data_IF_665159950307
#
_entry.id   IF_665159950307
#
_cell.length_a   1.000
_cell.length_b   1.000
_cell.length_c   1.000
_cell.angle_alpha   90.00
_cell.angle_beta   90.00
_cell.angle_gamma   90.00
#
_symmetry.space_group_name_H-M   'P 1'
#
loop_
_entity.id
_entity.type
_entity.pdbx_description
1 polymer ?
#
# COMPACT_ATOMS: atom_id res chain seq x y z
N UNK A 1 52.41 -48.35 58.59
CA UNK A 1 53.91 -47.50 57.59
C UNK A 1 53.89 -46.20 57.25
N UNK A 2 54.96 -45.76 58.01
CA UNK A 2 55.19 -43.97 57.58
C UNK A 2 54.31 -43.22 57.78
N UNK A 3 54.45 -42.28 59.02
CA UNK A 3 54.19 -41.24 59.18
C UNK A 3 55.49 -40.45 58.60
N UNK A 4 55.23 -38.93 58.08
CA UNK A 4 56.46 -38.27 57.84
C UNK A 4 55.40 -36.68 57.56
N UNK A 5 55.23 -35.83 58.86
CA UNK A 5 56.47 -34.94 59.53
C UNK A 5 56.27 -33.58 58.44
N UNK A 6 55.24 -32.46 58.65
CA UNK A 6 55.73 -31.39 59.57
C UNK A 6 56.74 -30.23 59.10
N UNK A 7 56.27 -29.20 58.91
CA UNK A 7 56.72 -27.78 59.44
C UNK A 7 56.90 -26.53 58.52
N UNK A 8 55.46 -25.79 58.76
CA UNK A 8 55.84 -23.74 59.39
C UNK A 8 56.77 -22.98 58.41
N UNK A 9 56.53 -22.03 57.99
CA UNK A 9 56.39 -20.60 58.95
C UNK A 9 55.94 -19.31 57.52
N UNK A 10 55.13 -18.76 57.98
CA UNK A 10 55.75 -17.37 58.71
C UNK A 10 54.34 -15.85 59.24
N UNK A 11 54.68 -15.67 60.22
CA UNK A 11 54.21 -14.63 60.64
C UNK A 11 52.79 -13.73 60.03
N UNK A 12 52.30 -12.92 60.51
CA UNK A 12 51.99 -11.54 61.42
C UNK A 12 51.62 -10.90 60.93
N UNK A 13 50.22 -10.17 60.73
CA UNK A 13 50.26 -9.01 61.58
C UNK A 13 48.53 -8.53 62.12
N UNK A 14 48.66 -7.80 62.90
CA UNK A 14 46.98 -7.81 63.76
C UNK A 14 46.43 -6.18 63.32
N UNK A 15 45.55 -6.11 62.82
CA UNK A 15 44.37 -5.41 63.44
C UNK A 15 42.69 -5.84 63.05
N UNK A 16 42.01 -5.67 63.77
CA UNK A 16 41.19 -5.06 65.02
C UNK A 16 40.42 -3.81 64.57
N UNK A 17 38.91 -4.76 64.60
CA UNK A 17 37.98 -3.54 64.93
C UNK A 17 36.53 -4.28 64.71
N UNK A 18 35.68 -4.03 65.87
CA UNK A 18 34.79 -4.56 66.51
C UNK A 18 33.21 -4.60 65.39
N UNK A 19 32.05 -5.45 65.52
CA UNK A 19 30.54 -5.46 65.31
C UNK A 19 30.07 -4.40 64.49
N UNK A 20 28.58 -4.62 63.77
CA UNK A 20 27.39 -4.11 64.08
C UNK A 20 26.94 -4.92 63.19
N UNK A 21 25.79 -5.58 63.56
CA UNK A 21 24.63 -6.84 63.30
C UNK A 21 23.84 -5.27 62.90
N UNK A 22 23.41 -5.37 61.62
CA UNK A 22 21.88 -4.52 61.90
C UNK A 22 20.46 -5.72 60.17
N UNK A 23 19.93 -5.43 61.47
CA UNK A 23 18.47 -6.13 61.01
C UNK A 23 18.24 -5.04 59.36
N UNK A 24 18.34 -5.52 58.39
CA UNK A 24 17.71 -4.55 57.24
C UNK A 24 16.01 -5.28 56.70
N UNK A 25 15.00 -4.51 56.75
CA UNK A 25 14.06 -4.63 57.08
C UNK A 25 13.49 -5.20 55.37
N UNK A 26 12.38 -5.96 55.49
CA UNK A 26 11.79 -6.16 54.33
C UNK A 26 10.72 -5.39 54.43
N UNK A 27 10.96 -4.68 52.67
CA UNK A 27 9.99 -3.65 52.69
C UNK A 27 8.63 -4.66 51.88
N UNK A 28 7.62 -4.23 52.51
CA UNK A 28 6.17 -4.62 51.43
C UNK A 28 6.12 -4.71 50.29
N UNK A 29 6.17 -5.36 49.61
CA UNK A 29 5.93 -5.22 47.92
C UNK A 29 4.27 -4.74 47.84
N UNK A 30 4.47 -3.55 47.06
CA UNK A 30 3.15 -2.86 47.10
C UNK A 30 2.77 -3.37 45.52
N UNK A 31 1.44 -3.95 45.69
CA UNK A 31 0.70 -4.56 44.24
C UNK A 31 0.60 -3.51 43.81
N UNK A 32 1.18 -3.12 41.94
CA UNK A 32 1.01 -2.00 41.27
C UNK A 32 -0.77 -2.40 40.73
N UNK A 33 -1.10 -1.36 41.16
CA UNK A 33 -2.57 -0.93 40.85
C UNK A 33 -1.92 -1.15 39.48
N UNK A 34 -2.78 -1.34 38.52
CA UNK A 34 -3.17 -1.29 36.66
C UNK A 34 -3.74 -0.10 36.42
N UNK A 35 -3.27 0.95 36.77
CA UNK A 35 -3.65 2.72 36.29
C UNK A 35 -4.21 2.48 35.26
N UNK A 36 -5.69 2.86 34.55
CA UNK A 36 -5.99 3.14 33.90
C UNK A 36 -5.50 4.47 32.84
N UNK A 37 -4.48 4.53 32.97
CA UNK A 37 -4.24 5.93 32.38
C UNK A 37 -3.99 6.07 30.81
N UNK A 38 -4.24 7.07 30.72
CA UNK A 38 -5.16 7.22 28.95
C UNK A 38 -3.63 7.53 28.20
N UNK A 39 -3.48 6.74 27.20
CA UNK A 39 -1.72 6.67 26.50
C UNK A 39 -1.41 7.61 26.06
N UNK A 40 -0.10 8.14 25.65
CA UNK A 40 0.63 9.18 25.56
C UNK A 40 0.47 9.75 24.51
N UNK A 41 0.58 11.20 24.15
CA UNK A 41 0.12 11.90 22.94
C UNK A 41 1.61 11.47 22.23
N UNK A 42 1.76 11.57 20.66
CA UNK A 42 2.42 11.11 19.68
C UNK A 42 3.62 12.54 19.56
N UNK A 43 4.47 11.67 19.01
CA UNK A 43 5.63 13.07 18.48
C UNK A 43 4.85 14.02 17.07
N UNK A 44 6.28 14.84 17.45
CA UNK A 44 5.50 16.23 16.02
C UNK A 44 5.68 15.50 15.01
N UNK A 45 5.01 15.47 13.79
CA UNK A 45 5.28 14.70 12.91
C UNK A 45 6.24 15.81 11.91
N UNK A 46 7.19 14.63 11.24
CA UNK A 46 8.11 14.85 10.48
C UNK A 46 7.31 15.47 9.27
N UNK A 47 8.49 16.38 8.18
CA UNK A 47 7.91 17.15 7.37
C UNK A 47 8.63 16.30 6.02
N UNK A 48 9.75 15.81 6.50
CA UNK A 48 10.74 15.39 5.12
C UNK A 48 10.50 13.68 5.76
N UNK A 49 10.60 12.60 4.41
CA UNK A 49 10.81 11.47 4.61
C UNK A 49 11.73 11.47 3.19
N UNK A 50 12.72 10.13 3.91
CA UNK A 50 13.69 9.43 2.87
C UNK A 50 12.62 8.07 2.69
N UNK A 51 12.76 7.26 0.97
CA UNK A 51 11.92 6.43 1.05
C UNK A 51 12.86 4.92 0.96
N UNK A 52 12.76 4.17 2.26
CA UNK A 52 13.68 3.04 2.04
C UNK A 52 13.53 2.31 0.95
N UNK A 53 14.61 2.61 -0.10
CA UNK A 53 14.95 1.65 -1.13
C UNK A 53 14.88 0.47 -1.32
N UNK A 54 15.03 -0.40 0.21
CA UNK A 54 16.00 -1.36 0.47
C UNK A 54 15.18 -2.39 1.25
N UNK A 55 13.95 -1.45 1.39
CA UNK A 55 12.66 -2.17 2.18
C UNK A 55 12.24 -3.76 1.96
N UNK A 56 12.17 -4.63 2.67
CA UNK A 56 11.89 -6.00 2.59
C UNK A 56 10.35 -6.20 2.58
N UNK A 57 9.80 -5.28 3.11
CA UNK A 57 8.07 -5.54 2.87
C UNK A 57 7.93 -4.43 1.92
N UNK A 58 8.70 -4.47 1.00
CA UNK A 58 8.07 -3.45 -0.25
C UNK A 58 7.39 -4.45 -1.26
N UNK A 59 6.18 -3.75 -1.83
CA UNK A 59 5.90 -4.62 -3.19
C UNK A 59 6.98 -4.39 -4.02
N UNK A 60 7.62 -5.65 -4.85
CA UNK A 60 8.30 -5.36 -5.81
C UNK A 60 8.07 -6.28 -6.81
N UNK A 61 8.96 -5.93 -8.20
CA UNK A 61 8.80 -7.06 -9.22
C UNK A 61 10.12 -6.48 -10.17
N UNK A 62 10.85 -7.68 -10.08
CA UNK A 62 12.09 -7.54 -10.99
C UNK A 62 12.96 -5.95 -10.75
N UNK A 63 13.16 -6.05 -9.29
CA UNK A 63 14.01 -5.21 -9.22
C UNK A 63 15.36 -6.17 -8.46
N UNK A 64 16.43 -5.10 -8.19
CA UNK A 64 17.37 -5.08 -7.53
C UNK A 64 18.02 -4.56 -7.28
N UNK A 65 18.99 -5.07 -5.86
CA UNK A 65 19.91 -3.59 -5.28
C UNK A 65 21.29 -3.83 -5.82
N UNK A 66 22.28 -3.36 -6.15
CA UNK A 66 23.73 -2.91 -6.20
C UNK A 66 24.18 -3.00 -4.89
N UNK A 67 25.71 -3.16 -5.06
CA UNK A 67 26.59 -3.58 -3.65
C UNK A 67 26.69 -2.25 -2.71
N UNK A 68 26.32 -1.18 -3.58
CA UNK A 68 26.09 0.33 -3.16
C UNK A 68 24.38 0.40 -2.76
N UNK A 69 23.75 -0.38 -2.59
CA UNK A 69 22.10 -0.19 -1.90
C UNK A 69 21.27 0.32 -2.89
N UNK A 70 21.43 1.13 -4.07
CA UNK A 70 20.87 1.60 -5.08
C UNK A 70 19.70 0.77 -5.72
N UNK A 71 18.53 1.20 -6.15
CA UNK A 71 18.00 0.20 -6.72
C UNK A 71 17.84 0.32 -8.47
N UNK A 72 17.88 -0.99 -9.07
CA UNK A 72 17.91 -0.80 -10.72
C UNK A 72 16.48 -2.11 -11.08
N UNK A 73 16.60 -2.54 -12.05
CA UNK A 73 16.02 -3.95 -12.65
C UNK A 73 16.95 -5.10 -12.65
N UNK A 74 16.44 -5.86 -12.23
CA UNK A 74 17.09 -7.05 -12.05
C UNK A 74 17.40 -8.05 -13.12
N UNK A 75 16.34 -8.52 -13.97
CA UNK A 75 16.40 -9.18 -15.21
C UNK A 75 16.39 -7.64 -16.39
N UNK A 76 17.27 -7.60 -17.40
CA UNK A 76 17.13 -6.43 -18.31
C UNK A 76 16.25 -7.94 -19.77
N UNK A 77 15.98 -8.58 -19.25
CA UNK A 77 15.16 -9.63 -20.63
C UNK A 77 13.69 -9.21 -20.57
N UNK A 78 13.93 -9.26 -19.06
CA UNK A 78 12.01 -9.45 -18.52
C UNK A 78 10.96 -8.45 -19.18
N UNK A 79 9.81 -8.40 -19.89
CA UNK A 79 9.71 -7.36 -20.37
C UNK A 79 7.52 -7.82 -19.92
N UNK A 80 6.95 -7.03 -20.11
CA UNK A 80 5.26 -7.10 -19.62
C UNK A 80 5.04 -6.29 -20.72
N UNK A 81 3.73 -6.74 -20.93
CA UNK A 81 2.95 -6.26 -22.28
C UNK A 81 2.64 -4.44 -21.84
N UNK A 82 2.36 -4.26 -20.89
CA UNK A 82 2.50 -2.59 -20.73
C UNK A 82 3.62 -2.00 -20.70
N UNK A 83 4.58 -2.56 -21.09
CA UNK A 83 5.59 -1.70 -21.31
C UNK A 83 6.37 -2.33 -22.62
N UNK A 84 5.92 -2.28 -23.50
CA UNK A 84 6.29 -2.58 -25.09
C UNK A 84 7.96 -2.66 -25.34
N UNK A 85 8.98 -3.74 -25.76
CA UNK A 85 9.86 -3.71 -25.77
C UNK A 85 10.94 -2.85 -24.99
N UNK A 86 10.57 -2.30 -23.37
CA UNK A 86 11.30 -2.12 -22.63
C UNK A 86 11.21 -2.94 -21.46
N UNK A 87 12.35 -2.83 -20.59
CA UNK A 87 13.07 -3.92 -19.63
C UNK A 87 11.87 -3.26 -18.57
N UNK A 88 11.43 -4.03 -17.58
CA UNK A 88 10.30 -3.54 -16.75
C UNK A 88 10.65 -4.07 -15.00
N UNK A 89 10.98 -2.81 -14.30
CA UNK A 89 10.61 -3.53 -12.61
C UNK A 89 9.93 -2.36 -12.12
N UNK A 90 9.48 -2.63 -10.77
CA UNK A 90 8.35 -1.89 -10.62
C UNK A 90 8.63 -1.69 -8.86
N UNK A 91 8.59 -1.12 -7.93
CA UNK A 91 8.99 -0.92 -6.68
C UNK A 91 7.75 -0.26 -6.07
N UNK A 92 7.27 -0.94 -5.21
CA UNK A 92 6.51 0.09 -4.34
C UNK A 92 6.45 0.23 -2.63
N UNK A 93 6.96 1.21 -2.44
CA UNK A 93 7.60 1.64 -1.15
C UNK A 93 6.77 1.42 -0.27
N UNK A 94 6.84 0.78 1.18
CA UNK A 94 5.98 0.38 2.33
C UNK A 94 4.91 1.62 1.95
N UNK A 95 4.10 1.63 3.27
CA UNK A 95 3.29 2.89 3.58
C UNK A 95 3.95 3.76 4.74
N UNK A 96 4.09 5.04 4.40
CA UNK A 96 4.57 6.25 5.43
C UNK A 96 3.59 6.86 6.30
N UNK A 97 3.35 6.94 6.94
CA UNK A 97 2.72 7.97 7.86
C UNK A 97 3.38 9.17 7.94
N UNK A 98 2.42 9.91 7.98
CA UNK A 98 2.90 11.76 7.78
C UNK A 98 2.57 12.26 9.07
N UNK A 99 1.78 11.58 9.82
CA UNK A 99 1.78 12.11 11.31
C UNK A 99 0.71 13.31 11.67
N UNK A 100 0.63 13.39 10.13
CA UNK A 100 -0.44 15.03 9.88
C UNK A 100 -1.59 14.53 8.75
N UNK A 101 -2.42 15.24 8.46
CA UNK A 101 -2.63 15.18 7.01
C UNK A 101 -2.45 16.17 6.33
N UNK A 102 -2.09 16.08 5.07
CA UNK A 102 -1.37 17.17 3.71
C UNK A 102 -1.64 16.60 2.41
N UNK A 103 -2.30 17.40 1.74
CA UNK A 103 -2.74 16.96 0.14
C UNK A 103 -1.32 17.35 -0.44
N UNK A 104 -0.28 18.22 0.00
CA UNK A 104 0.66 19.03 -1.16
C UNK A 104 2.22 18.38 -0.51
N UNK A 105 2.88 17.70 -1.89
CA UNK A 105 4.00 17.09 -1.41
C UNK A 105 4.90 17.85 -2.80
N UNK A 106 6.29 17.98 -2.47
CA UNK A 106 7.53 18.06 -3.13
C UNK A 106 8.05 16.81 -3.19
N UNK A 107 8.56 15.64 -4.32
CA UNK A 107 9.27 14.78 -4.34
C UNK A 107 10.62 14.62 -5.08
N UNK A 108 11.84 14.39 -4.34
CA UNK A 108 13.04 14.81 -4.82
C UNK A 108 13.68 13.17 -5.01
N UNK A 109 13.87 12.74 -6.34
CA UNK A 109 15.05 11.47 -7.14
C UNK A 109 15.98 12.11 -7.56
N UNK A 110 16.59 11.31 -6.94
CA UNK A 110 17.91 11.23 -7.35
C UNK A 110 18.23 9.56 -8.32
N UNK A 111 18.36 9.85 -9.73
CA UNK A 111 18.74 8.46 -9.91
C UNK A 111 19.62 8.63 -11.50
N UNK A 112 20.37 7.54 -11.95
CA UNK A 112 21.33 7.78 -12.96
C UNK A 112 20.03 7.23 -13.79
N UNK A 113 19.74 8.07 -15.03
CA UNK A 113 19.19 7.54 -16.09
C UNK A 113 19.85 7.43 -17.47
N UNK A 114 20.33 6.51 -18.12
CA UNK A 114 20.89 6.21 -19.17
C UNK A 114 19.76 6.64 -20.87
N UNK A 115 20.63 6.97 -21.62
CA UNK A 115 19.58 7.54 -22.79
C UNK A 115 18.53 6.78 -23.37
N UNK A 116 17.07 6.49 -23.52
CA UNK A 116 16.11 5.48 -23.59
C UNK A 116 15.51 4.78 -22.76
N UNK A 117 16.47 5.10 -21.17
CA UNK A 117 15.84 4.10 -19.96
C UNK A 117 14.69 5.68 -19.47
N UNK A 118 13.97 5.29 -18.10
CA UNK A 118 13.10 5.63 -17.91
C UNK A 118 13.05 5.45 -16.36
N UNK A 119 12.44 6.89 -15.25
CA UNK A 119 12.20 6.41 -13.83
C UNK A 119 11.07 6.99 -13.87
N UNK A 120 9.96 6.44 -13.55
CA UNK A 120 8.46 7.14 -13.51
C UNK A 120 8.24 6.88 -11.53
N UNK A 121 8.15 8.29 -11.18
CA UNK A 121 8.03 8.13 -9.80
C UNK A 121 6.51 8.37 -9.39
N UNK A 122 5.73 7.94 -8.83
CA UNK A 122 4.46 8.30 -8.14
C UNK A 122 4.02 8.16 -7.29
N UNK A 123 3.11 8.90 -6.97
CA UNK A 123 2.85 8.90 -4.96
C UNK A 123 1.13 8.81 -4.98
N UNK A 124 0.53 8.31 -4.30
CA UNK A 124 -0.64 8.11 -3.35
C UNK A 124 -0.46 8.30 -1.98
N UNK A 125 -1.75 8.46 -1.54
CA UNK A 125 -2.21 8.62 -0.41
C UNK A 125 -3.58 8.18 0.18
N UNK A 126 -3.69 7.97 1.39
CA UNK A 126 -5.00 7.76 2.35
C UNK A 126 -4.98 8.40 3.40
N UNK A 127 -6.55 8.89 3.46
CA UNK A 127 -6.64 9.70 4.83
C UNK A 127 -7.27 9.44 5.62
N UNK A 128 -7.41 7.71 5.42
CA UNK A 128 -7.88 6.43 6.10
C UNK A 128 -7.16 5.88 5.65
N UNK A 129 -5.93 4.18 6.23
CA UNK A 129 -5.83 3.63 5.25
C UNK A 129 -6.91 2.46 5.09
N UNK A 130 -7.36 2.67 3.58
CA UNK A 130 -8.33 1.82 3.07
C UNK A 130 -8.98 2.60 1.68
N UNK A 131 -8.85 3.80 1.61
CA UNK A 131 -9.52 4.57 0.88
C UNK A 131 -8.24 5.71 -0.53
N UNK A 132 -7.48 5.11 -0.87
CA UNK A 132 -6.37 5.79 -2.12
C UNK A 132 -6.93 6.37 -2.83
N UNK A 133 -6.13 7.73 -3.00
CA UNK A 133 -5.92 8.57 -4.20
C UNK A 133 -5.67 7.66 -5.09
N UNK A 134 -6.20 8.48 -6.31
CA UNK A 134 -4.90 7.90 -7.80
C UNK A 134 -3.38 7.57 -7.23
N UNK A 135 -2.74 6.97 -8.21
CA UNK A 135 -1.68 7.03 -7.73
C UNK A 135 -0.75 8.35 -8.90
N UNK A 136 -0.04 9.45 -8.70
CA UNK A 136 -0.03 10.93 -8.94
C UNK A 136 1.41 10.61 -9.31
N UNK A 137 1.70 11.56 -10.29
CA UNK A 137 3.01 11.58 -10.67
C UNK A 137 3.60 12.85 -10.44
N UNK A 138 4.51 13.59 -9.89
CA UNK A 138 4.91 14.96 -9.46
C UNK A 138 5.28 16.16 -10.42
N UNK A 139 5.45 16.95 -10.86
CA UNK A 139 4.99 17.67 -12.14
C UNK A 139 6.51 18.07 -12.48
N UNK A 140 7.56 18.84 -13.51
CA UNK A 140 9.00 18.60 -13.40
C UNK A 140 9.66 19.04 -12.91
N UNK A 141 8.95 19.97 -11.69
CA UNK A 141 9.79 20.75 -10.50
C UNK A 141 9.51 19.59 -9.18
N UNK A 142 8.80 18.77 -9.15
CA UNK A 142 8.89 17.90 -7.97
C UNK A 142 7.57 17.74 -7.52
N UNK A 143 6.90 18.91 -7.73
CA UNK A 143 5.61 19.33 -6.86
C UNK A 143 4.40 18.01 -7.43
N UNK A 144 3.34 17.75 -6.53
CA UNK A 144 2.38 17.24 -6.40
C UNK A 144 1.46 17.54 -5.75
N UNK A 145 -0.08 17.22 -5.94
CA UNK A 145 -1.29 18.02 -5.13
C UNK A 145 -2.08 16.39 -5.34
N UNK A 146 -2.67 15.32 -4.00
CA UNK A 146 -3.49 14.84 -4.49
C UNK A 146 -4.54 15.26 -4.19
N UNK A 147 -5.63 14.18 -4.64
CA UNK A 147 -6.92 14.98 -4.61
C UNK A 147 -7.97 15.22 -3.43
N UNK A 148 -7.14 14.76 -1.87
CA UNK A 148 -7.76 15.13 -0.87
C UNK A 148 -6.18 15.23 -0.01
N UNK A 149 -6.32 15.62 1.35
CA UNK A 149 -5.71 15.66 2.28
C UNK A 149 -5.53 14.17 2.78
N UNK A 150 -3.92 13.50 2.84
CA UNK A 150 -3.73 12.52 3.27
C UNK A 150 -3.21 12.17 4.54
N UNK A 151 -3.33 11.28 5.51
CA UNK A 151 -2.25 11.31 6.67
C UNK A 151 -1.38 9.91 6.42
N UNK A 152 -1.50 9.15 5.55
CA UNK A 152 -0.36 8.09 4.91
C UNK A 152 -0.05 8.34 3.25
N UNK A 153 0.90 7.98 3.32
CA UNK A 153 1.51 8.21 1.48
C UNK A 153 2.69 6.64 1.27
N UNK A 154 2.58 6.37 -0.07
CA UNK A 154 3.41 5.40 -0.69
C UNK A 154 3.85 6.05 -1.95
N UNK A 155 5.36 5.69 -2.67
CA UNK A 155 5.57 6.05 -3.46
C UNK A 155 5.54 4.64 -4.26
N UNK A 156 5.54 4.68 -5.59
CA UNK A 156 6.06 3.44 -6.11
C UNK A 156 7.11 4.05 -7.33
N UNK A 157 8.21 3.48 -8.02
CA UNK A 157 8.59 3.30 -8.72
C UNK A 157 8.85 2.46 -9.86
N UNK A 158 8.62 2.79 -10.96
CA UNK A 158 8.89 2.06 -12.14
C UNK A 158 9.62 2.22 -13.38
N UNK A 159 10.83 1.34 -13.05
CA UNK A 159 11.84 1.37 -13.92
C UNK A 159 11.71 0.63 -15.26
N UNK A 160 12.08 1.25 -16.36
CA UNK A 160 12.14 0.88 -17.47
C UNK A 160 13.56 1.17 -18.17
N UNK A 161 13.99 0.13 -18.79
CA UNK A 161 15.27 -0.09 -19.38
C UNK A 161 15.19 -0.19 -21.07
N UNK A 162 16.76 -0.17 -21.78
CA UNK A 162 16.34 -0.17 -22.98
C UNK A 162 17.23 -1.12 -23.04
N UNK A 163 17.68 -1.27 -24.62
CA UNK A 163 19.50 -1.98 -24.95
C UNK A 163 21.01 -1.39 -24.66
N UNK A 164 20.42 0.40 -24.58
CA UNK A 164 21.69 0.70 -23.56
C UNK A 164 21.54 1.06 -22.70
N UNK A 165 20.73 0.75 -21.46
CA UNK A 165 21.17 0.61 -19.93
C UNK A 165 19.38 0.60 -19.53
N UNK A 166 20.05 0.36 -18.20
CA UNK A 166 18.96 0.39 -17.08
C UNK A 166 19.41 1.52 -16.23
N UNK A 167 17.93 1.89 -15.59
CA UNK A 167 18.32 3.05 -14.63
C UNK A 167 18.65 2.54 -13.09
N UNK A 168 19.34 3.81 -12.08
CA UNK A 168 19.37 3.41 -10.99
C UNK A 168 19.31 4.51 -10.07
N UNK A 169 18.15 4.00 -9.02
CA UNK A 169 17.75 5.35 -8.27
C UNK A 169 18.48 5.12 -6.65
N UNK A 170 19.08 6.44 -6.62
CA UNK A 170 19.42 6.03 -5.25
C UNK A 170 19.05 7.30 -3.94
N UNK A 171 18.11 7.38 -4.32
CA UNK A 171 17.42 8.32 -3.68
C UNK A 171 16.18 9.02 -4.03
N UNK A 172 15.32 8.43 -3.08
CA UNK A 172 14.01 9.51 -3.02
C UNK A 172 13.54 10.36 -2.10
N UNK A 173 13.23 11.11 -1.70
CA UNK A 173 12.63 12.16 -0.93
C UNK A 173 11.09 12.85 -0.84
N UNK A 174 10.46 12.61 -0.18
CA UNK A 174 9.20 13.44 -0.27
C UNK A 174 9.31 14.69 1.33
N UNK A 175 8.98 15.57 0.92
CA UNK A 175 8.61 16.60 1.82
C UNK A 175 7.13 16.59 1.74
N UNK A 176 6.78 17.02 2.69
CA UNK A 176 5.08 17.38 2.97
C UNK A 176 5.03 18.99 2.42
N UNK A 177 4.20 19.56 1.93
CA UNK A 177 4.87 21.22 1.98
C UNK A 177 3.88 21.84 2.96
N UNK A 178 4.02 23.01 3.55
CA UNK A 178 2.98 23.73 4.71
C UNK A 178 1.78 23.67 3.86
N UNK A 179 0.67 22.96 4.64
CA UNK A 179 -0.46 23.32 3.75
C UNK A 179 -0.74 24.85 3.93
N UNK A 180 -1.15 25.29 3.17
CA UNK A 180 -1.93 26.75 3.29
C UNK A 180 -2.88 26.89 3.88
N UNK A 181 -2.81 27.11 4.76
CA UNK A 181 -4.09 27.33 5.63
C UNK A 181 -5.22 27.79 4.65
N UNK A 182 -5.54 27.31 3.56
CA UNK A 182 -7.21 28.12 2.66
C UNK A 182 -8.20 26.68 3.86
N UNK A 183 -8.84 27.91 4.99
CA UNK A 183 -9.86 27.54 5.76
C UNK A 183 -11.42 27.05 5.22
N UNK A 184 -11.08 26.35 3.82
CA UNK A 184 -11.98 26.43 2.61
C UNK A 184 -12.45 24.54 2.28
N UNK A 185 -11.57 23.78 3.06
CA UNK A 185 -10.97 22.60 2.64
C UNK A 185 -12.29 21.39 3.05
N UNK A 186 -12.89 22.06 4.10
CA UNK A 186 -13.74 21.42 5.68
C UNK A 186 -15.14 21.57 4.36
N UNK A 187 -15.43 21.82 3.31
CA UNK A 187 -16.68 21.85 2.54
C UNK A 187 -16.37 21.36 1.08
N UNK A 188 -16.85 20.23 1.05
CA UNK A 188 -17.14 19.62 -0.22
C UNK A 188 -15.51 18.36 -0.36
N UNK A 189 -15.26 17.55 0.39
CA UNK A 189 -15.56 16.08 -0.53
C UNK A 189 -16.44 15.42 -0.95
N UNK A 190 -16.94 16.12 -1.88
CA UNK A 190 -17.84 15.28 -2.68
C UNK A 190 -17.37 13.81 -2.71
N UNK A 191 -18.03 12.58 -2.15
CA UNK A 191 -18.01 11.37 -2.73
C UNK A 191 -17.70 11.76 -4.28
N UNK A 192 -16.80 11.01 -5.07
CA UNK A 192 -16.88 11.29 -6.33
C UNK A 192 -17.84 10.07 -6.43
N UNK A 193 -18.91 10.51 -7.29
CA UNK A 193 -20.14 9.56 -7.65
C UNK A 193 -18.99 8.26 -8.53
N UNK A 194 -19.69 7.29 -8.04
CA UNK A 194 -19.34 6.07 -8.91
C UNK A 194 -19.77 6.49 -10.30
N UNK A 195 -18.62 6.56 -11.33
CA UNK A 195 -19.31 6.49 -12.74
C UNK A 195 -19.43 5.43 -13.17
N UNK A 196 -20.04 4.94 -14.48
CA UNK A 196 -20.10 4.20 -15.40
C UNK A 196 -20.08 4.31 -16.51
N UNK A 197 -19.62 3.88 -17.58
CA UNK A 197 -19.28 4.11 -19.03
C UNK A 197 -19.80 2.45 -19.46
N UNK A 198 -19.74 2.55 -20.95
CA UNK A 198 -19.89 1.59 -21.74
C UNK A 198 -18.92 1.34 -22.59
N UNK A 199 -18.42 0.37 -22.46
CA UNK A 199 -16.83 0.12 -22.85
C UNK A 199 -16.18 -1.09 -23.61
N UNK A 200 -15.93 -1.41 -24.74
CA UNK A 200 -15.83 -2.39 -25.33
C UNK A 200 -14.71 -3.30 -24.76
N UNK A 201 -14.81 -4.21 -24.17
CA UNK A 201 -14.03 -5.33 -23.43
C UNK A 201 -13.55 -6.12 -24.24
N UNK A 202 -12.32 -6.46 -24.14
CA UNK A 202 -11.44 -7.49 -24.58
C UNK A 202 -10.94 -8.69 -23.70
N UNK A 203 -10.96 -9.48 -24.27
CA UNK A 203 -9.77 -10.91 -23.53
C UNK A 203 -8.79 -10.70 -23.47
N UNK A 204 -7.81 -10.20 -21.96
CA UNK A 204 -6.67 -10.45 -21.86
C UNK A 204 -5.81 -11.38 -22.44
N UNK A 205 -5.89 -12.43 -22.25
CA UNK A 205 -5.61 -14.22 -22.73
C UNK A 205 -4.11 -13.98 -22.81
N UNK A 206 -3.16 -13.28 -21.54
CA UNK A 206 -1.85 -13.00 -21.14
C UNK A 206 -1.37 -14.40 -20.55
N UNK A 207 -1.99 -15.91 -20.32
CA UNK A 207 -1.54 -16.55 -19.22
C UNK A 207 -0.09 -16.64 -19.05
N UNK A 208 0.63 -16.79 -18.59
CA UNK A 208 2.15 -16.98 -18.18
C UNK A 208 2.42 -15.31 -18.24
N UNK A 209 2.02 -14.46 -18.88
CA UNK A 209 2.91 -13.35 -18.83
C UNK A 209 3.26 -12.57 -17.47
N UNK A 210 3.73 -11.25 -16.95
CA UNK A 210 3.33 -10.75 -15.93
C UNK A 210 2.89 -9.24 -16.23
N UNK A 211 1.83 -8.95 -15.49
CA UNK A 211 1.56 -7.51 -15.44
C UNK A 211 1.85 -6.83 -15.07
N UNK A 212 1.58 -5.55 -15.06
CA UNK A 212 2.08 -4.19 -14.63
C UNK A 212 2.18 -3.99 -13.08
N UNK A 213 1.69 -4.69 -12.27
CA UNK A 213 1.75 -4.87 -10.74
C UNK A 213 3.02 -5.97 -10.29
N UNK A 214 3.44 -6.81 -11.43
CA UNK A 214 4.44 -8.06 -11.23
C UNK A 214 3.84 -9.17 -10.74
N UNK A 215 2.63 -9.45 -11.12
CA UNK A 215 2.10 -10.88 -11.04
C UNK A 215 1.95 -11.67 -12.21
N UNK A 216 2.09 -12.59 -11.90
CA UNK A 216 2.23 -13.87 -13.29
C UNK A 216 0.98 -14.14 -13.84
N UNK A 217 0.47 -14.19 -14.62
CA UNK A 217 -0.94 -14.61 -14.61
C UNK A 217 -1.34 -16.01 -14.65
N UNK A 218 -2.21 -16.32 -14.06
CA UNK A 218 -2.72 -17.95 -13.64
C UNK A 218 -3.79 -17.89 -14.67
N UNK A 219 -3.97 -19.21 -14.94
CA UNK A 219 -5.34 -19.41 -15.79
C UNK A 219 -6.32 -19.11 -14.88
N UNK A 220 -7.59 -19.14 -15.41
CA UNK A 220 -8.74 -18.49 -14.26
C UNK A 220 -8.72 -17.09 -13.64
N UNK A 221 -7.70 -16.48 -13.33
CA UNK A 221 -7.42 -14.76 -12.73
C UNK A 221 -8.58 -14.01 -13.02
N UNK A 222 -8.71 -13.40 -11.92
CA UNK A 222 -10.11 -12.49 -12.36
C UNK A 222 -9.69 -11.15 -11.57
N UNK A 223 -9.12 -10.50 -12.93
CA UNK A 223 -8.33 -8.98 -13.17
C UNK A 223 -8.80 -8.32 -14.29
N UNK A 224 -8.47 -6.70 -14.11
CA UNK A 224 -8.53 -6.29 -15.43
C UNK A 224 -7.12 -5.71 -15.89
N UNK A 225 -7.35 -5.08 -17.04
CA UNK A 225 -6.21 -3.86 -17.70
C UNK A 225 -6.93 -2.77 -17.57
N UNK A 226 -6.42 -1.69 -17.18
CA UNK A 226 -7.07 -0.33 -17.55
C UNK A 226 -5.93 0.42 -18.25
N UNK A 227 -6.14 1.24 -19.54
CA UNK A 227 -4.95 1.85 -19.74
C UNK A 227 -4.28 2.96 -19.76
N UNK A 228 -4.20 3.19 -18.08
CA UNK A 228 -3.39 3.87 -17.13
C UNK A 228 -2.63 3.76 -15.88
N UNK A 229 -1.90 3.79 -15.22
CA UNK A 229 -1.38 3.46 -14.22
C UNK A 229 -1.80 3.91 -12.73
N UNK A 230 -2.44 4.95 -13.25
CA UNK A 230 -3.45 5.93 -12.08
C UNK A 230 -4.30 4.92 -11.10
N UNK A 231 -4.66 3.54 -11.46
CA UNK A 231 -5.61 2.89 -10.85
C UNK A 231 -5.08 1.43 -10.74
N UNK A 232 -3.92 1.35 -10.76
CA UNK A 232 -2.78 -0.18 -10.74
C UNK A 232 -3.01 -0.36 -9.38
N UNK A 233 -3.54 -1.24 -8.89
CA UNK A 233 -3.31 -2.06 -7.70
C UNK A 233 -2.13 -2.53 -7.33
N UNK A 234 -1.66 -2.87 -5.70
CA UNK A 234 -0.38 -3.56 -5.70
C UNK A 234 -0.69 -5.28 -6.06
N UNK A 235 0.25 -5.83 -5.82
CA UNK A 235 0.38 -7.12 -6.32
C UNK A 235 -0.98 -7.84 -5.61
N UNK A 236 -1.48 -8.67 -5.98
CA UNK A 236 -2.74 -9.68 -5.40
C UNK A 236 -3.68 -8.67 -4.57
N UNK A 237 -3.68 -7.22 -4.36
CA UNK A 237 -3.65 -6.02 -4.18
C UNK A 237 -5.15 -5.80 -5.06
N UNK A 238 -5.92 -4.88 -3.99
CA UNK A 238 -7.51 -4.60 -4.94
C UNK A 238 -7.88 -3.34 -3.94
N UNK A 239 -6.96 -2.40 -3.92
CA UNK A 239 -6.95 -1.33 -3.64
C UNK A 239 -8.11 -0.29 -4.71
N UNK A 240 -8.18 -0.70 -5.96
CA UNK A 240 -8.37 -0.12 -7.47
C UNK A 240 -9.22 -1.52 -7.78
N UNK A 241 -10.39 -1.56 -8.40
CA UNK A 241 -11.53 -2.30 -8.51
C UNK A 241 -12.61 -1.54 -9.64
N UNK A 242 -12.87 -2.10 -10.08
CA UNK A 242 -14.16 -1.85 -11.11
C UNK A 242 -14.94 -2.94 -11.41
N UNK A 243 -16.53 -2.68 -10.99
CA UNK A 243 -17.63 -3.34 -11.41
C UNK A 243 -18.00 -3.25 -12.74
N UNK A 244 -17.90 -4.66 -13.36
CA UNK A 244 -18.25 -4.92 -14.71
C UNK A 244 -19.69 -5.84 -15.20
N UNK A 245 -20.38 -5.21 -15.70
CA UNK A 245 -21.50 -6.18 -15.91
C UNK A 245 -22.12 -6.38 -17.30
N UNK A 246 -21.93 -7.28 -17.77
CA UNK A 246 -22.18 -7.88 -19.22
C UNK A 246 -23.66 -8.08 -19.31
N UNK A 247 -24.48 -7.31 -20.33
CA UNK A 247 -25.96 -6.94 -20.44
C UNK A 247 -26.64 -8.37 -20.67
N UNK A 248 -25.55 -9.24 -21.82
CA UNK A 248 -26.25 -10.44 -22.27
C UNK A 248 -26.65 -11.54 -21.62
N UNK A 249 -25.85 -11.84 -20.29
CA UNK A 249 -25.77 -12.71 -19.45
C UNK A 249 -26.75 -12.22 -18.27
N UNK A 250 -27.05 -11.09 -18.27
CA UNK A 250 -26.81 -10.40 -16.70
C UNK A 250 -26.28 -10.97 -15.69
N UNK A 251 -24.78 -10.75 -15.96
CA UNK A 251 -23.51 -11.27 -14.66
C UNK A 251 -22.78 -9.74 -14.75
N UNK A 252 -22.36 -9.54 -13.43
CA UNK A 252 -21.51 -9.36 -13.09
C UNK A 252 -20.36 -9.16 -12.01
N UNK A 253 -19.19 -8.91 -12.26
CA UNK A 253 -18.12 -9.02 -11.32
C UNK A 253 -17.62 -7.71 -11.05
N UNK A 254 -16.53 -7.87 -9.67
CA UNK A 254 -15.86 -7.07 -9.25
C UNK A 254 -14.58 -7.09 -9.11
N UNK A 255 -13.96 -6.46 -9.87
CA UNK A 255 -12.34 -7.13 -10.15
C UNK A 255 -11.50 -5.97 -10.12
N UNK A 256 -9.97 -6.46 -9.38
CA UNK A 256 -8.86 -5.41 -9.48
C UNK A 256 -7.95 -5.12 -10.67
N UNK A 257 -7.73 -4.05 -10.29
CA UNK A 257 -6.97 -3.38 -11.71
C UNK A 257 -5.48 -3.57 -11.60
N UNK A 258 -5.36 -4.84 -12.03
CA UNK A 258 -3.42 -5.53 -11.73
C UNK A 258 -2.68 -5.34 -13.30
N UNK A 259 -3.22 -4.95 -14.18
CA UNK A 259 -2.30 -4.37 -15.45
C UNK A 259 -2.98 -3.35 -15.94
N UNK A 260 -2.03 -3.11 -16.74
CA UNK A 260 -1.58 -1.37 -17.79
C UNK A 260 -2.30 -1.70 -19.24
N UNK A 261 -3.10 -1.15 -19.88
CA UNK A 261 -3.24 -1.37 -21.01
C UNK A 261 -5.08 -1.17 -21.11
N UNK A 262 -5.87 -1.15 -22.43
CA UNK A 262 -5.46 -1.29 -23.60
C UNK A 262 -4.81 -0.58 -24.41
N UNK A 263 -3.41 -0.88 -25.16
CA UNK A 263 -3.30 0.37 -26.48
C UNK A 263 -2.40 1.80 -25.46
N UNK A 264 -2.80 2.08 -24.69
CA UNK A 264 -2.20 3.26 -24.12
C UNK A 264 -1.92 2.85 -22.87
N UNK A 265 -1.57 3.99 -21.89
CA UNK A 265 -0.69 3.33 -20.66
C UNK A 265 -0.88 4.61 -19.82
N UNK A 266 -1.16 5.80 -20.49
CA UNK A 266 -1.77 7.27 -19.72
C UNK A 266 -3.13 8.14 -20.52
N UNK A 267 -3.84 7.00 -20.48
CA UNK A 267 -5.55 7.13 -21.02
C UNK A 267 -6.41 6.34 -19.79
N UNK A 268 -6.21 7.39 -18.78
CA UNK A 268 -7.76 8.12 -17.78
C UNK A 268 -8.81 8.09 -18.02
N UNK A 269 -9.70 7.73 -19.11
CA UNK A 269 -10.81 8.54 -19.75
C UNK A 269 -11.93 8.36 -18.58
N UNK A 270 -11.90 8.02 -17.52
CA UNK A 270 -12.56 7.70 -16.46
C UNK A 270 -12.52 9.15 -15.59
N UNK A 271 -11.58 9.92 -15.98
CA UNK A 271 -11.33 11.09 -15.34
C UNK A 271 -12.04 12.00 -15.98
N UNK A 272 -12.28 13.18 -15.57
CA UNK A 272 -12.79 14.30 -16.47
C UNK A 272 -11.58 14.91 -17.37
N UNK A 273 -11.85 15.60 -18.58
CA UNK A 273 -10.68 16.00 -19.54
C UNK A 273 -9.62 16.81 -19.01
N UNK A 274 -10.28 17.80 -18.03
CA UNK A 274 -9.09 18.40 -17.27
C UNK A 274 -8.32 17.96 -16.17
N UNK A 275 -8.54 17.05 -15.46
CA UNK A 275 -7.98 15.73 -14.33
C UNK A 275 -6.97 14.77 -15.66
N UNK A 276 -7.46 14.19 -16.43
CA UNK A 276 -7.04 12.89 -17.44
C UNK A 276 -5.61 13.59 -17.96
N UNK A 277 -4.83 12.19 -17.78
CA UNK A 277 -2.91 12.74 -17.70
C UNK A 277 -3.07 12.92 -19.51
N UNK A 278 -3.53 12.00 -20.37
CA UNK A 278 -3.43 12.41 -21.47
C UNK A 278 -4.39 12.29 -22.33
N UNK A 279 -4.97 12.79 -23.81
CA UNK A 279 -6.09 12.92 -25.06
C UNK A 279 -7.19 14.05 -24.17
N UNK A 280 -6.65 14.91 -23.25
CA UNK A 280 -7.29 15.55 -22.64
C UNK A 280 -8.32 16.59 -23.40
N UNK A 281 -8.65 16.60 -24.65
CA UNK A 281 -10.01 16.78 -25.47
C UNK A 281 -10.86 15.85 -26.11
N UNK A 282 -10.67 14.70 -25.35
CA UNK A 282 -12.20 14.02 -25.53
C UNK A 282 -12.72 14.17 -24.54
N UNK A 283 -13.64 13.44 -24.63
CA UNK A 283 -14.91 13.55 -23.48
C UNK A 283 -14.31 12.35 -22.34
N UNK A 284 -14.57 12.81 -21.24
CA UNK A 284 -15.23 12.12 -20.39
C UNK A 284 -15.46 10.15 -20.70
N UNK A 285 -15.14 9.71 -20.38
CA UNK A 285 -16.28 8.22 -20.65
C UNK A 285 -15.63 7.23 -21.92
N UNK A 286 -14.32 8.04 -22.79
CA UNK A 286 -14.67 7.89 -24.49
C UNK A 286 -12.69 7.14 -24.10
N UNK A 287 -12.54 6.05 -24.18
CA UNK A 287 -10.86 5.87 -24.37
C UNK A 287 -10.48 6.29 -25.41
N UNK A 288 -9.25 6.33 -25.78
CA UNK A 288 -8.47 7.29 -26.58
C UNK A 288 -8.73 6.27 -28.08
N UNK A 289 -8.33 4.83 -27.84
CA UNK A 289 -8.88 3.90 -28.81
C UNK A 289 -9.86 3.38 -29.52
N UNK A 290 -10.77 3.81 -28.56
CA UNK A 290 -12.21 3.79 -29.47
C UNK A 290 -12.55 4.85 -29.73
N UNK A 291 -11.72 6.05 -29.43
CA UNK A 291 -11.62 7.20 -30.72
C UNK A 291 -10.62 7.06 -31.95
N UNK A 292 -9.49 6.14 -32.02
CA UNK A 292 -8.57 6.52 -32.67
C UNK A 292 -9.29 5.48 -33.79
N UNK A 293 -9.94 4.18 -33.20
CA UNK A 293 -10.59 2.95 -34.13
C UNK A 293 -11.71 3.85 -34.82
N UNK A 294 -13.06 4.28 -33.98
CA UNK A 294 -13.96 4.74 -34.89
C UNK A 294 -13.71 5.94 -35.76
N UNK A 295 -12.97 6.78 -35.13
CA UNK A 295 -12.88 8.63 -36.10
C UNK A 295 -12.00 8.72 -36.24
N UNK A 296 -10.88 7.73 -36.40
CA UNK A 296 -9.21 8.02 -36.95
C UNK A 296 -8.82 9.42 -35.81
N UNK A 297 -9.33 9.61 -34.44
CA UNK A 297 -8.18 10.07 -33.66
C UNK A 297 -6.88 9.81 -33.74
N UNK A 298 -6.12 11.06 -33.33
CA UNK A 298 -4.66 10.67 -33.54
C UNK A 298 -4.40 9.54 -34.66
N UNK A 299 -4.71 10.04 -35.66
CA UNK A 299 -4.19 9.50 -37.28
C UNK A 299 -4.97 7.95 -37.03
N UNK A 300 -5.66 7.09 -36.18
CA UNK A 300 -5.83 5.61 -35.83
C UNK A 300 -4.70 5.37 -35.32
N UNK A 301 -4.18 5.91 -33.88
CA UNK A 301 -2.94 5.69 -33.78
C UNK A 301 -2.90 5.48 -32.29
N UNK A 302 -2.50 4.41 -31.46
CA UNK A 302 -2.14 4.73 -29.86
C UNK A 302 -1.00 5.68 -29.73
N UNK A 303 -1.01 5.65 -28.18
CA UNK A 303 0.12 6.63 -27.83
C UNK A 303 1.91 6.49 -27.90
N UNK A 304 2.11 5.26 -29.01
CA UNK A 304 3.04 4.48 -29.57
C UNK A 304 2.98 4.51 -30.84
N UNK A 305 2.30 4.94 -31.59
CA UNK A 305 2.35 5.45 -33.00
C UNK A 305 1.53 3.92 -33.38
N UNK A 306 1.02 2.90 -32.77
CA UNK A 306 0.55 1.31 -33.42
C UNK A 306 -0.88 2.00 -33.89
N UNK A 307 -1.23 1.33 -35.20
CA UNK A 307 -2.37 1.32 -35.81
C UNK A 307 -3.62 0.68 -34.93
N UNK A 308 -4.17 1.45 -34.01
CA UNK A 308 -5.37 0.74 -33.54
C UNK A 308 -6.49 -0.35 -34.30
N UNK A 309 -6.37 -1.69 -33.30
CA UNK A 309 -6.98 -2.86 -34.20
C UNK A 309 -8.73 -3.22 -34.32
N UNK A 310 -8.85 -2.48 -32.80
CA UNK A 310 -10.47 -2.50 -32.13
C UNK A 310 -10.89 -1.20 -30.85
N UNK A 311 -11.67 -0.88 -30.83
CA UNK A 311 -12.20 0.08 -29.54
C UNK A 311 -11.83 -0.24 -28.45
N UNK A 312 -10.95 -0.96 -27.70
CA UNK A 312 -11.25 -2.02 -26.81
C UNK A 312 -10.97 -0.70 -25.52
N UNK A 313 -11.02 -0.25 -24.47
CA UNK A 313 -11.12 0.44 -23.24
C UNK A 313 -10.49 -0.75 -21.85
N UNK A 314 -10.70 -1.30 -21.86
CA UNK A 314 -10.82 -2.41 -20.68
C UNK A 314 -10.19 -3.61 -21.43
N UNK A 315 -9.10 -4.50 -20.49
CA UNK A 315 -8.65 -5.95 -21.21
C UNK A 315 -9.47 -6.80 -19.90
N UNK A 316 -9.73 -8.06 -19.79
CA UNK A 316 -10.62 -8.85 -18.78
C UNK A 316 -9.97 -10.41 -18.76
N UNK A 317 -9.28 -10.17 -17.78
CA UNK A 317 -8.79 -11.37 -17.45
C UNK A 317 -9.59 -12.81 -17.88
N UNK A 318 -8.94 -14.26 -18.17
CA UNK A 318 -9.64 -15.02 -18.45
C UNK A 318 -11.02 -15.66 -17.06
N UNK A 319 -10.36 -15.87 -15.66
CA UNK A 319 -11.74 -15.80 -15.03
C UNK A 319 -12.69 -14.75 -14.82
N UNK A 320 -12.22 -13.62 -14.62
CA UNK A 320 -13.78 -12.57 -14.79
C UNK A 320 -14.18 -12.70 -16.05
N UNK A 321 -13.58 -13.08 -17.52
CA UNK A 321 -14.47 -12.66 -18.59
C UNK A 321 -15.26 -14.73 -18.93
N UNK A 322 -14.78 -15.42 -18.30
CA UNK A 322 -15.59 -16.83 -18.22
C UNK A 322 -16.71 -17.24 -17.15
N UNK A 323 -15.90 -16.99 -16.36
CA UNK A 323 -16.65 -17.48 -14.70
C UNK A 323 -17.40 -16.33 -14.14
N UNK A 324 -16.97 -15.04 -14.25
CA UNK A 324 -17.24 -13.68 -14.18
C UNK A 324 -18.91 -13.44 -14.68
N UNK A 325 -17.97 -12.87 -15.60
CA UNK A 325 -19.38 -12.45 -16.80
C UNK A 325 -19.87 -13.27 -17.95
N UNK A 326 -19.16 -14.33 -18.09
CA UNK A 326 -19.81 -15.30 -19.12
C UNK A 326 -19.65 -15.13 -20.21
N UNK A 327 -18.73 -14.09 -20.83
CA UNK A 327 -18.41 -13.86 -21.98
C UNK A 327 -18.14 -14.82 -22.71
N UNK A 328 -18.14 -14.71 -24.26
CA UNK A 328 -17.54 -16.06 -25.08
C UNK A 328 -16.93 -15.52 -26.31
N UNK A 329 -16.69 -14.06 -26.37
CA UNK A 329 -16.60 -13.35 -27.11
C UNK A 329 -16.38 -11.67 -26.43
N UNK A 330 -15.15 -11.00 -27.04
CA UNK A 330 -14.88 -9.16 -26.98
C UNK A 330 -16.64 -8.56 -27.63
N UNK A 331 -16.59 -7.80 -26.27
CA UNK A 331 -18.21 -7.19 -26.46
C UNK A 331 -18.32 -6.21 -25.53
N UNK A 332 -18.62 -5.16 -25.68
CA UNK A 332 -19.82 -3.71 -24.69
C UNK A 332 -20.22 -4.60 -23.43
N UNK A 333 -19.73 -3.68 -22.39
CA UNK A 333 -19.56 -4.17 -20.98
C UNK A 333 -20.28 -3.00 -20.53
N UNK A 334 -20.66 -2.67 -18.97
CA UNK A 334 -20.94 -1.80 -18.46
C UNK A 334 -19.59 -1.92 -17.13
N UNK A 335 -18.81 -0.50 -17.41
CA UNK A 335 -17.56 -0.76 -16.47
C UNK A 335 -18.10 0.60 -15.33
N UNK A 336 -18.53 0.03 -14.07
CA UNK A 336 -18.80 1.12 -13.28
C UNK A 336 -17.47 1.04 -12.06
N UNK A 337 -17.12 2.20 -12.47
CA UNK A 337 -15.97 3.07 -11.93
C UNK A 337 -15.94 3.18 -10.57
N UNK A 338 -15.53 2.33 -9.40
CA UNK A 338 -15.88 2.56 -8.37
C UNK A 338 -14.61 3.93 -7.50
N UNK A 339 -15.35 4.52 -6.90
CA UNK A 339 -14.36 5.80 -6.48
C UNK A 339 -13.45 5.42 -5.78
N UNK A 340 -12.17 5.77 -5.70
CA UNK A 340 -11.09 5.19 -4.92
C UNK A 340 -11.52 6.18 -2.97
N UNK A 341 -11.95 6.53 -3.15
CA UNK A 341 -12.94 7.27 -1.95
C UNK A 341 -13.99 7.06 -1.37
N UNK A 342 -13.86 5.69 -1.09
CA UNK A 342 -14.66 4.59 0.59
C UNK A 342 -15.73 3.67 -0.17
N UNK A 343 -14.98 2.62 -0.26
CA UNK A 343 -16.73 1.12 -0.49
C UNK A 343 -15.75 0.12 -0.17
N UNK A 344 -15.62 0.03 0.86
CA UNK A 344 -15.59 -1.52 1.47
C UNK A 344 -15.16 -2.10 2.67
N UNK A 345 -16.15 -2.10 3.70
CA UNK A 345 -15.84 -2.85 4.65
C UNK A 345 -16.25 -2.72 6.28
N UNK A 346 -17.33 -2.45 7.12
CA UNK A 346 -18.11 -3.52 7.52
C UNK A 346 -17.53 -3.26 9.52
N UNK A 347 -17.08 -2.00 9.41
CA UNK A 347 -16.98 -1.96 10.62
C UNK A 347 -18.26 -0.79 11.20
N UNK A 348 -18.40 -0.73 12.56
CA UNK A 348 -19.92 0.47 12.77
C UNK A 348 -18.74 1.43 14.16
N UNK A 349 -17.77 0.95 14.06
CA UNK A 349 -16.40 1.35 15.32
C UNK A 349 -14.88 2.00 14.40
N UNK A 350 -14.81 2.62 15.18
CA UNK A 350 -13.38 3.14 14.13
C UNK A 350 -12.17 2.77 15.98
N UNK A 351 -11.26 2.44 15.61
CA UNK A 351 -10.08 2.35 16.14
C UNK A 351 -9.11 3.36 16.05
N UNK A 352 -8.21 3.70 16.13
CA UNK A 352 -6.78 5.15 16.38
C UNK A 352 -6.26 4.15 16.89
N UNK A 353 -4.67 4.06 15.86
CA UNK A 353 -3.66 3.19 16.83
C UNK A 353 -2.62 4.46 17.34
N UNK A 354 -1.90 4.12 18.31
CA UNK A 354 -0.81 5.50 18.64
C UNK A 354 0.33 5.01 18.43
N UNK A 355 0.84 3.67 18.07
CA UNK A 355 1.91 3.22 17.52
C UNK A 355 1.76 2.11 16.29
N UNK A 356 2.77 2.00 15.53
CA UNK A 356 3.10 1.55 14.59
C UNK A 356 2.55 -0.46 14.79
N UNK A 357 1.99 -1.24 14.75
CA UNK A 357 1.89 -2.70 14.88
C UNK A 357 1.63 -3.68 13.99
N UNK A 358 1.95 -4.58 14.11
CA UNK A 358 1.71 -5.77 12.57
C UNK A 358 0.21 -5.88 13.16
N UNK A 359 -0.68 -6.23 12.04
CA UNK A 359 -2.32 -6.67 12.04
C UNK A 359 -1.36 -8.13 11.65
N UNK A 360 -2.29 -9.53 12.54
CA UNK A 360 -1.95 -10.67 12.44
C UNK A 360 -2.79 -11.39 11.94
N UNK A 361 -2.73 -12.65 11.74
CA UNK A 361 -4.14 -13.84 11.11
C UNK A 361 -4.46 -13.96 11.85
N UNK A 362 -4.63 -14.05 13.27
CA UNK A 362 -5.11 -14.73 14.42
C UNK A 362 -4.48 -13.17 15.97
N UNK A 363 -5.47 -13.59 16.65
CA UNK A 363 -5.24 -13.16 17.90
C UNK A 363 -4.29 -13.16 19.08
N UNK A 364 -3.03 -13.37 18.58
CA UNK A 364 -1.79 -13.68 18.96
C UNK A 364 -0.19 -13.22 18.54
N UNK A 365 0.51 -13.38 18.84
CA UNK A 365 2.20 -13.52 18.35
C UNK A 365 2.60 -14.90 17.99
N UNK A 366 2.64 -15.65 18.85
CA UNK A 366 3.00 -17.45 18.53
C UNK A 366 2.05 -17.71 17.56
N UNK A 367 2.53 -18.19 16.26
CA UNK A 367 2.27 -18.70 15.43
C UNK A 367 1.17 -17.91 14.63
N UNK A 368 0.72 -16.76 14.95
CA UNK A 368 -0.04 -15.48 14.22
C UNK A 368 0.80 -14.62 13.13
N UNK A 369 1.43 -15.07 11.84
CA UNK A 369 1.84 -14.41 10.88
C UNK A 369 1.65 -13.05 10.69
N UNK A 370 2.06 -12.34 10.93
CA UNK A 370 1.67 -10.18 10.62
C UNK A 370 0.94 -10.63 9.10
N UNK A 371 -0.30 -10.63 8.94
CA UNK A 371 -0.80 -10.09 7.78
C UNK A 371 -0.95 -8.77 6.97
N UNK A 372 -0.77 -8.08 8.08
CA UNK A 372 -0.91 -6.64 7.92
C UNK A 372 -0.21 -4.90 8.60
N UNK A 373 -0.91 -4.23 8.61
CA UNK A 373 0.07 -3.13 9.61
C UNK A 373 -0.79 -1.87 10.19
N UNK A 374 -0.89 -1.45 11.35
CA UNK A 374 -1.42 -0.48 11.52
C UNK A 374 -0.11 0.87 12.00
N UNK A 375 -0.66 2.02 11.70
CA UNK A 375 0.38 3.13 12.24
C UNK A 375 0.13 4.12 12.64
N UNK A 376 0.68 4.78 13.37
CA UNK A 376 0.96 5.90 14.53
C UNK A 376 -0.47 6.89 13.87
N UNK A 377 -1.44 7.37 14.48
CA UNK A 377 -2.49 8.73 14.65
C UNK A 377 -3.34 8.38 13.21
N UNK A 378 -3.38 7.11 12.75
CA UNK A 378 -4.57 6.32 12.07
C UNK A 378 -5.79 5.64 12.34
N UNK A 379 -7.23 6.24 11.64
CA UNK A 379 -8.37 5.41 12.05
C UNK A 379 -8.24 4.16 11.32
N UNK A 380 -8.83 2.95 11.97
CA UNK A 380 -8.98 1.95 11.31
C UNK A 380 -10.82 0.99 11.33
N UNK A 381 -11.76 1.16 10.57
CA UNK A 381 -12.72 0.26 10.69
C UNK A 381 -12.45 -1.11 11.82
N UNK A 382 -12.92 -1.26 12.72
CA UNK A 382 -13.01 -2.34 13.64
C UNK A 382 -14.29 -2.68 13.65
N UNK A 383 -14.65 -4.72 13.61
CA UNK A 383 -15.60 -5.53 13.50
C UNK A 383 -15.85 -5.56 15.06
N UNK A 384 -14.97 -6.12 15.77
CA UNK A 384 -14.96 -6.33 17.18
C UNK A 384 -13.83 -6.57 17.65
N UNK A 385 -13.90 -6.64 18.97
CA UNK A 385 -12.77 -7.10 20.19
C UNK A 385 -13.11 -9.27 20.58
N UNK A 386 -11.70 -9.65 20.37
CA UNK A 386 -11.81 -11.10 21.60
C UNK A 386 -10.40 -11.31 22.07
N UNK A 387 -10.54 -11.88 22.94
CA UNK A 387 -9.17 -12.38 24.30
C UNK A 387 -8.79 -13.51 23.45
N UNK A 388 -7.41 -13.68 23.21
CA UNK A 388 -6.27 -13.73 22.66
C UNK A 388 -5.19 -14.32 23.35
N UNK A 389 -3.86 -14.14 22.52
CA UNK A 389 -2.21 -14.36 23.48
C UNK A 389 -2.19 -13.12 24.12
N UNK A 390 -1.81 -12.88 25.47
CA UNK A 390 -1.74 -11.84 26.53
C UNK A 390 -0.11 -11.15 26.10
N UNK A 391 0.08 -9.82 25.53
CA UNK A 391 1.29 -9.47 25.22
C UNK A 391 1.87 -8.38 25.83
N UNK A 392 2.61 -8.02 26.65
CA UNK A 392 3.65 -7.06 26.55
C UNK A 392 4.26 -5.91 26.15
N UNK A 393 4.29 -5.12 26.32
CA UNK A 393 4.92 -4.15 25.03
C UNK A 393 4.67 -2.33 25.29
N UNK A 394 5.88 -1.86 24.90
CA UNK A 394 5.78 -0.55 25.41
C UNK A 394 4.94 0.05 26.68
N UNK A 395 5.28 -0.87 27.45
CA UNK A 395 4.73 -0.58 29.19
C UNK A 395 3.34 -0.50 29.34
N UNK A 396 2.89 -1.52 28.06
CA UNK A 396 0.93 -1.78 28.72
C UNK A 396 1.13 -3.30 28.19
N UNK A 397 0.06 -3.70 28.93
CA UNK A 397 -0.04 -5.18 28.62
C UNK A 397 -1.47 -5.21 28.71
N UNK A 398 -1.99 -6.41 27.66
CA UNK A 398 -3.57 -6.61 26.95
C UNK A 398 -3.46 -7.87 26.48
N UNK A 399 -4.68 -9.22 27.07
CA UNK A 399 -4.95 -10.22 26.22
C UNK A 399 -5.81 -9.74 25.57
N UNK A 400 -6.47 -8.38 24.92
CA UNK A 400 -7.16 -7.94 23.64
C UNK A 400 -6.84 -7.71 22.31
N UNK A 401 -7.57 -8.28 21.75
CA UNK A 401 -6.94 -8.52 20.29
C UNK A 401 -8.77 -7.64 19.33
N UNK A 402 -7.84 -6.46 18.51
CA UNK A 402 -9.11 -6.13 17.89
C UNK A 402 -9.42 -6.43 16.22
N UNK A 403 -10.63 -7.13 15.71
CA UNK A 403 -10.24 -7.75 14.60
C UNK A 403 -11.11 -6.37 13.56
N UNK A 404 -9.93 -6.73 12.74
CA UNK A 404 -9.82 -5.34 11.48
C UNK A 404 -10.43 -6.29 9.84
N UNK A 405 -11.49 -5.72 9.09
CA UNK A 405 -11.21 -5.76 7.75
C UNK A 405 -9.92 -5.87 7.22
N UNK A 406 -9.56 -7.03 6.63
CA UNK A 406 -8.40 -6.97 5.58
C UNK A 406 -8.91 -6.58 4.42
N UNK A 407 -7.94 -5.96 3.71
CA UNK A 407 -8.30 -5.53 2.08
C UNK A 407 -8.11 -6.73 1.04
N UNK A 408 -7.18 -7.81 1.24
CA UNK A 408 -7.34 -8.94 0.77
C UNK A 408 -8.16 -9.74 0.75
N UNK A 409 -9.19 -9.43 1.50
CA UNK A 409 -10.47 -10.36 1.89
C UNK A 409 -9.76 -10.83 3.31
N UNK A 410 -11.18 -11.08 4.04
CA UNK A 410 -10.94 -11.65 5.43
C UNK A 410 -10.91 -10.66 6.41
N UNK A 411 -9.98 -11.12 7.80
CA UNK A 411 -9.80 -10.12 8.59
C UNK A 411 -8.38 -10.48 9.10
N UNK A 412 -8.12 -9.66 10.05
CA UNK A 412 -6.98 -9.33 10.99
C UNK A 412 -7.32 -8.88 12.24
N UNK A 413 -5.96 -9.35 13.04
CA UNK A 413 -5.88 -8.71 14.70
C UNK A 413 -4.74 -8.21 15.06
N UNK A 414 -4.89 -6.51 15.87
CA UNK A 414 -3.84 -6.11 15.94
C UNK A 414 -3.99 -6.19 17.92
N UNK A 415 -3.00 -6.13 18.42
CA UNK A 415 -3.62 -6.26 19.83
C UNK A 415 -3.76 -4.31 20.17
N UNK A 416 -5.03 -4.42 21.21
CA UNK A 416 -5.28 -3.41 21.68
C UNK A 416 -4.34 -2.67 22.51
N UNK A 417 -3.18 -2.95 23.30
CA UNK A 417 -1.91 -2.25 23.70
C UNK A 417 -1.56 -1.28 22.56
N UNK A 418 -1.43 -1.29 20.94
CA UNK A 418 -1.43 -0.25 20.15
C UNK A 418 -2.74 0.72 19.48
N UNK A 419 -3.27 0.77 20.67
CA UNK A 419 -4.75 1.36 20.00
C UNK A 419 -4.80 2.40 21.26
N UNK A 420 -5.42 4.02 20.63
CA UNK A 420 -5.91 4.60 21.84
C UNK A 420 -7.44 4.34 22.33
N UNK A 421 -7.47 4.58 23.22
CA UNK A 421 -9.14 4.64 24.14
C UNK A 421 -8.76 3.35 24.76
N UNK A 422 -10.15 2.54 25.27
CA UNK A 422 -9.97 1.77 26.57
C UNK A 422 -8.90 0.12 26.34
N UNK A 423 -9.57 -0.38 26.96
CA UNK A 423 -8.92 -1.90 26.86
C UNK A 423 -8.90 -2.22 25.74
N UNK A 424 -10.27 -2.03 25.00
CA UNK A 424 -10.60 -2.75 23.92
C UNK A 424 -10.12 -2.00 22.40
N UNK A 425 -9.64 -0.65 22.78
CA UNK A 425 -9.24 0.62 21.90
C UNK A 425 -10.87 1.43 21.44
N UNK A 426 -11.92 1.43 22.74
CA UNK A 426 -13.31 1.50 22.59
C UNK A 426 -14.22 0.98 21.51
N UNK A 427 -13.62 -0.22 21.47
CA UNK A 427 -14.24 -1.77 20.57
C UNK A 427 -15.47 -1.67 21.48
N UNK A 428 -16.80 -1.83 21.67
CA UNK A 428 -17.85 -2.10 22.58
C UNK A 428 -18.47 -3.79 22.16
N UNK A 429 -18.39 -3.97 20.60
CA UNK A 429 -18.72 -5.45 20.49
C UNK A 429 -17.66 -6.65 20.45
N UNK A 430 -18.11 -7.94 21.20
CA UNK A 430 -16.77 -8.82 21.15
C UNK A 430 -17.02 -9.35 20.35
N UNK A 431 -16.46 -10.30 19.76
CA UNK A 431 -16.52 -11.00 18.61
C UNK A 431 -17.24 -12.59 18.63
N UNK A 432 -17.64 -13.01 17.97
CA UNK A 432 -18.69 -14.26 18.12
C UNK A 432 -19.88 -14.36 19.12
N UNK A 433 -20.21 -13.20 19.13
CA UNK A 433 -21.41 -13.04 19.86
C UNK A 433 -22.80 -12.49 19.28
#
# INVERSE_FOLDING_TARGET
MGECAVRTTTRRLIQGLCALLAVGGLTPVTAATADGGERPAAQSPAADWRVDLASTSADQHNTRHRADGRLTIGDRRARTASAPGRAYAVYTAPVQSLGRQTDSFTVRRQAQVPSGSQVLTEVRGSAHPGTWTQWTAPDAGGRLRLSQAVSVLQVRLTLLGDRSGSPVVSDVRVHADPSRSTARAAAGASAAASVTYRLFATREGLTGQTTANGHVIQPRDHFVALPSRRMLASNGGREYQVRLCYARTGRCETAPVWDVGPWNTKDDYWNPSGQRQMWNDLPQGTPQAQAAYQNGYNGGRDEFGRRVANPAGIDVADGTFWDGLGMTDNDWVDVTFQPTDGGGGGGTTNVTAWAEANVRACAGITGCDPVSKVYPNETYPANCWKTGERISAEGYTSDKWVELPLRAGGVGYVSAIYLKGDETGGVSRRCGT
#
